data_IF_886023554397
#
_entry.id   IF_886023554397
#
_cell.length_a   1.000
_cell.length_b   1.000
_cell.length_c   1.000
_cell.angle_alpha   90.00
_cell.angle_beta   90.00
_cell.angle_gamma   90.00
#
_symmetry.space_group_name_H-M   'P 1'
#
loop_
_entity.id
_entity.type
_entity.pdbx_description
1 polymer ?
#
# COMPACT_ATOMS: atom_id res chain seq x y z
N UNK A 1 -10.38 -27.85 -6.64
CA UNK A 1 -9.15 -26.78 -7.28
C UNK A 1 -9.30 -26.25 -8.25
N UNK A 2 -9.29 -24.54 -8.08
CA UNK A 2 -9.50 -23.57 -9.22
C UNK A 2 -8.53 -24.02 -10.54
N UNK A 3 -9.18 -23.31 -11.85
CA UNK A 3 -8.60 -23.12 -13.06
C UNK A 3 -8.10 -21.82 -14.19
N UNK A 4 -7.41 -22.10 -14.13
CA UNK A 4 -6.68 -20.55 -14.70
C UNK A 4 -7.32 -20.24 -16.21
N UNK A 5 -8.64 -19.18 -15.99
CA UNK A 5 -8.69 -18.41 -16.99
C UNK A 5 -7.98 -18.62 -18.58
N UNK A 6 -6.57 -18.61 -18.13
CA UNK A 6 -5.44 -17.96 -19.59
C UNK A 6 -5.33 -19.63 -20.30
N UNK A 7 -4.79 -20.49 -19.37
CA UNK A 7 -4.02 -21.48 -19.33
C UNK A 7 -4.74 -22.67 -19.59
N UNK A 8 -6.30 -22.50 -18.53
CA UNK A 8 -7.13 -23.72 -18.75
C UNK A 8 -6.67 -24.75 -17.52
N UNK A 9 -5.43 -24.83 -16.94
CA UNK A 9 -4.97 -25.71 -16.38
C UNK A 9 -5.31 -25.56 -14.67
N UNK A 10 -5.32 -26.51 -14.09
CA UNK A 10 -5.99 -26.58 -12.53
C UNK A 10 -4.56 -25.98 -11.65
N UNK A 11 -4.78 -25.36 -11.02
CA UNK A 11 -3.93 -24.65 -9.66
C UNK A 11 -4.81 -24.93 -8.23
N UNK A 12 -3.17 -24.45 -7.52
CA UNK A 12 -3.37 -24.61 -5.91
C UNK A 12 -4.27 -22.90 -6.09
N UNK A 13 -4.98 -22.46 -4.88
CA UNK A 13 -5.14 -21.53 -4.93
C UNK A 13 -3.86 -20.28 -4.12
N UNK A 14 -3.22 -20.56 -3.89
CA UNK A 14 -1.88 -20.02 -3.17
C UNK A 14 -0.82 -19.25 -4.60
N UNK A 15 -1.70 -19.86 -5.83
CA UNK A 15 -0.73 -19.58 -7.22
C UNK A 15 -1.96 -18.97 -7.99
N UNK A 16 -2.48 -18.55 -7.63
CA UNK A 16 -3.73 -18.10 -8.16
C UNK A 16 -4.13 -16.50 -7.85
N UNK A 17 -4.48 -15.31 -8.57
CA UNK A 17 -5.16 -14.00 -8.46
C UNK A 17 -6.58 -14.03 -9.07
N UNK A 18 -7.22 -13.36 -8.29
CA UNK A 18 -8.74 -13.48 -8.69
C UNK A 18 -9.00 -11.82 -9.47
N UNK A 19 -8.81 -11.94 -10.54
CA UNK A 19 -9.09 -10.70 -11.63
C UNK A 19 -10.26 -10.34 -12.24
N UNK A 20 -11.20 -9.45 -11.93
CA UNK A 20 -12.49 -9.80 -13.20
C UNK A 20 -13.32 -10.76 -13.12
N UNK A 21 -13.11 -11.55 -11.95
CA UNK A 21 -13.87 -12.20 -11.69
C UNK A 21 -13.65 -13.90 -12.07
N UNK A 22 -12.37 -13.69 -12.82
CA UNK A 22 -11.89 -15.21 -13.21
C UNK A 22 -9.96 -15.42 -13.01
N UNK A 23 -10.10 -16.48 -12.26
CA UNK A 23 -8.74 -16.92 -11.66
C UNK A 23 -7.50 -17.15 -12.54
N UNK A 24 -6.46 -15.94 -12.51
CA UNK A 24 -5.04 -16.19 -13.43
C UNK A 24 -4.23 -16.59 -12.66
N UNK A 25 -3.53 -17.72 -12.94
CA UNK A 25 -2.25 -18.17 -12.58
C UNK A 25 -0.95 -17.63 -12.23
N UNK A 26 0.18 -17.52 -11.27
CA UNK A 26 1.18 -16.65 -11.73
C UNK A 26 1.95 -17.36 -12.47
N UNK A 27 2.01 -18.56 -13.34
CA UNK A 27 2.58 -18.85 -14.53
C UNK A 27 2.21 -17.99 -15.63
N UNK A 28 0.81 -17.48 -15.68
CA UNK A 28 0.25 -16.70 -16.93
C UNK A 28 0.23 -15.25 -16.52
N UNK A 29 -0.09 -14.83 -15.42
CA UNK A 29 0.60 -13.48 -14.89
C UNK A 29 1.77 -12.50 -14.80
N UNK A 30 2.30 -13.34 -14.34
CA UNK A 30 3.50 -13.24 -13.79
C UNK A 30 4.74 -13.67 -15.16
N UNK A 31 4.79 -14.82 -15.51
CA UNK A 31 5.64 -15.18 -16.77
C UNK A 31 6.30 -16.13 -15.75
N UNK A 32 6.07 -17.07 -15.39
CA UNK A 32 7.18 -17.51 -14.27
C UNK A 32 8.16 -16.98 -13.07
N UNK A 33 8.32 -15.85 -13.58
CA UNK A 33 9.39 -15.22 -12.92
C UNK A 33 9.07 -15.07 -11.21
N UNK A 34 10.16 -15.30 -10.38
CA UNK A 34 10.38 -15.05 -9.01
C UNK A 34 9.83 -14.42 -8.41
N UNK A 35 9.16 -14.17 -7.11
CA UNK A 35 8.97 -13.02 -6.65
C UNK A 35 10.08 -12.53 -5.39
N UNK A 36 9.92 -10.73 -5.14
CA UNK A 36 11.03 -10.94 -4.31
C UNK A 36 10.45 -10.65 -2.75
N UNK A 37 11.55 -11.11 -1.63
CA UNK A 37 10.89 -10.87 -0.59
C UNK A 37 11.18 -9.23 0.05
N UNK A 38 9.98 -8.73 0.58
CA UNK A 38 10.14 -7.37 1.27
C UNK A 38 9.65 -7.47 2.44
N UNK A 39 10.53 -7.31 3.04
CA UNK A 39 10.31 -6.97 4.87
C UNK A 39 9.66 -5.72 5.14
N UNK A 40 8.26 -5.77 6.09
CA UNK A 40 8.12 -4.56 7.02
C UNK A 40 9.39 -4.02 7.13
N UNK A 41 9.47 -2.60 7.77
CA UNK A 41 10.01 -1.92 8.13
C UNK A 41 9.39 -1.34 9.65
N UNK A 42 8.50 -1.37 9.78
CA UNK A 42 7.59 -0.92 10.77
C UNK A 42 6.10 -1.06 10.31
N UNK A 43 5.23 -0.44 11.08
CA UNK A 43 3.63 -0.31 11.18
C UNK A 43 2.80 0.96 11.40
N UNK A 44 1.94 1.33 11.13
CA UNK A 44 1.13 2.85 10.89
C UNK A 44 0.36 2.12 12.02
N UNK A 45 0.31 2.79 13.05
CA UNK A 45 -0.66 3.40 14.25
C UNK A 45 -1.39 4.59 14.19
N UNK A 46 -2.85 4.16 14.19
CA UNK A 46 -3.71 5.60 14.10
C UNK A 46 -5.16 4.94 14.29
N UNK A 47 -6.23 5.36 14.10
CA UNK A 47 -8.17 4.85 13.53
C UNK A 47 -8.63 4.77 12.32
N UNK A 48 -7.76 5.08 11.74
CA UNK A 48 -8.09 5.06 10.12
C UNK A 48 -8.57 3.52 9.72
N UNK A 49 -9.86 3.19 9.12
CA UNK A 49 -10.00 1.79 8.89
C UNK A 49 -10.58 2.20 7.19
N UNK A 50 -10.45 1.02 6.77
CA UNK A 50 -11.03 0.81 4.97
C UNK A 50 -12.56 1.74 5.32
N UNK A 51 -12.81 2.43 3.89
CA UNK A 51 -13.93 2.71 3.73
C UNK A 51 -14.43 1.33 3.13
N UNK A 52 -16.38 1.41 2.97
CA UNK A 52 -16.98 0.47 2.36
C UNK A 52 -16.71 0.82 0.93
N UNK A 53 -16.26 1.52 0.13
CA UNK A 53 -16.38 1.76 -1.28
C UNK A 53 -14.68 2.49 -1.64
N UNK A 54 -14.57 3.64 -1.85
CA UNK A 54 -13.20 4.44 -2.11
C UNK A 54 -13.11 5.00 -0.49
N UNK A 55 -11.98 5.23 -0.49
CA UNK A 55 -11.26 6.05 0.40
C UNK A 55 -11.00 5.48 1.74
N UNK A 56 -10.79 5.94 2.91
CA UNK A 56 -10.57 5.73 4.42
C UNK A 56 -12.19 6.38 5.34
N UNK A 57 -12.31 5.92 6.55
CA UNK A 57 -13.03 6.01 7.10
C UNK A 57 -12.77 6.13 8.68
N UNK A 58 -12.67 7.55 8.89
CA UNK A 58 -12.02 7.77 10.48
C UNK A 58 -11.52 9.44 10.61
N UNK A 59 -10.80 9.58 11.29
CA UNK A 59 -10.23 11.39 11.27
C UNK A 59 -9.02 11.31 10.53
N UNK A 60 -9.31 12.05 9.13
CA UNK A 60 -8.34 11.78 8.27
C UNK A 60 -7.00 13.26 8.52
N UNK A 61 -7.64 13.83 9.15
CA UNK A 61 -6.86 15.20 9.82
C UNK A 61 -5.94 14.91 10.87
N UNK A 62 -5.92 13.85 11.45
CA UNK A 62 -5.10 13.46 12.83
C UNK A 62 -3.84 13.51 12.75
N UNK A 63 -3.27 13.21 14.03
CA UNK A 63 -1.92 12.59 13.78
C UNK A 63 -2.26 11.09 13.88
N UNK A 64 -1.31 10.48 12.64
CA UNK A 64 -0.83 9.72 12.90
C UNK A 64 0.73 8.55 13.18
N UNK A 65 0.91 7.57 13.58
CA UNK A 65 2.46 7.44 13.93
C UNK A 65 2.73 6.23 13.04
N UNK A 66 4.04 6.09 12.40
CA UNK A 66 4.84 5.10 12.21
C UNK A 66 5.23 4.82 13.18
N UNK A 67 5.14 3.52 13.71
CA UNK A 67 6.50 2.60 14.78
C UNK A 67 7.47 1.35 13.92
N UNK A 68 8.18 2.23 13.98
CA UNK A 68 9.51 1.46 13.05
C UNK A 68 9.67 0.56 14.19
N UNK A 69 10.72 -0.45 13.96
CA UNK A 69 11.71 -1.64 14.73
C UNK A 69 12.99 -1.18 15.58
N UNK A 70 12.87 -0.95 16.85
CA UNK A 70 14.35 -0.55 17.42
C UNK A 70 15.26 -0.79 16.64
N UNK A 71 15.95 -1.62 16.19
CA UNK A 71 16.88 -1.98 15.45
C UNK A 71 17.28 -1.06 13.77
N UNK A 72 15.83 -0.12 14.04
CA UNK A 72 15.93 0.92 12.90
C UNK A 72 16.49 1.99 13.45
N UNK A 73 16.85 2.61 15.06
CA UNK A 73 17.00 3.76 14.84
C UNK A 73 18.47 4.55 14.44
N UNK A 74 19.16 3.49 14.31
CA UNK A 74 20.46 4.51 13.62
C UNK A 74 20.08 4.59 12.03
N UNK A 75 19.31 4.49 11.25
CA UNK A 75 19.13 4.75 10.17
C UNK A 75 18.02 6.15 9.75
N UNK A 76 17.44 6.80 11.37
CA UNK A 76 16.97 7.88 11.45
C UNK A 76 18.25 9.04 11.56
N UNK A 77 19.04 8.92 11.18
CA UNK A 77 20.09 9.89 11.67
C UNK A 77 19.36 11.41 10.73
N UNK A 78 19.37 12.58 11.56
CA UNK A 78 19.32 13.85 11.13
C UNK A 78 17.37 13.55 10.08
N UNK A 79 16.79 12.52 10.36
CA UNK A 79 15.67 12.90 9.55
C UNK A 79 14.68 13.61 10.04
N UNK A 80 15.04 13.57 11.64
CA UNK A 80 14.03 14.76 12.18
C UNK A 80 14.09 16.41 11.45
N UNK A 81 15.34 16.29 10.93
CA UNK A 81 15.72 18.04 9.88
C UNK A 81 14.65 18.29 9.16
N UNK A 82 14.23 17.01 8.60
CA UNK A 82 13.27 17.10 7.13
C UNK A 82 11.89 17.10 7.75
N UNK A 83 10.70 17.93 7.45
CA UNK A 83 9.77 18.16 7.24
C UNK A 83 8.91 17.34 6.40
N UNK A 84 9.14 16.84 4.93
CA UNK A 84 8.61 16.20 4.37
C UNK A 84 8.75 14.71 3.88
N UNK A 85 8.71 13.60 4.19
CA UNK A 85 8.86 12.05 3.86
C UNK A 85 8.02 11.19 2.72
N UNK A 86 8.29 10.34 2.49
CA UNK A 86 7.60 10.28 1.16
C UNK A 86 7.67 8.56 2.00
N UNK A 87 6.59 7.51 1.78
CA UNK A 87 6.35 6.58 2.94
C UNK A 87 5.64 5.55 1.79
N UNK A 88 6.51 4.40 1.78
CA UNK A 88 6.35 3.49 0.52
C UNK A 88 5.33 2.12 1.77
N UNK A 89 4.04 1.92 1.49
CA UNK A 89 3.59 1.05 2.44
C UNK A 89 2.52 -0.05 1.56
N UNK A 90 2.16 -1.33 2.46
CA UNK A 90 1.42 -2.19 1.89
C UNK A 90 0.12 -2.23 2.09
N UNK A 91 -0.45 -2.68 1.30
CA UNK A 91 -1.48 -2.73 0.94
C UNK A 91 -2.61 -3.86 1.72
N UNK A 92 -2.12 -4.15 3.32
CA UNK A 92 -2.62 -5.80 3.70
C UNK A 92 -4.00 -6.36 3.69
N UNK A 93 -5.33 -5.02 3.32
CA UNK A 93 -6.39 -5.42 3.59
C UNK A 93 -6.62 -5.04 2.31
N UNK A 94 -6.22 -5.39 0.91
CA UNK A 94 -6.68 -5.33 -0.80
C UNK A 94 -8.26 -5.97 -0.43
N UNK A 95 -8.84 -6.02 -1.38
CA UNK A 95 -10.27 -6.35 -2.35
C UNK A 95 -9.82 -7.35 -3.18
N UNK A 96 -10.55 -7.98 -4.32
CA UNK A 96 -10.40 -8.03 -5.17
C UNK A 96 -9.95 -6.96 -6.51
N UNK A 97 -9.46 -7.67 -7.49
CA UNK A 97 -8.61 -6.55 -8.29
C UNK A 97 -9.59 -6.49 -9.31
N UNK A 98 -10.00 -5.45 -10.06
CA UNK A 98 -10.58 -5.59 -11.11
C UNK A 98 -9.27 -4.79 -12.24
N UNK A 99 -9.31 -5.11 -13.42
CA UNK A 99 -8.59 -4.68 -14.40
C UNK A 99 -8.66 -3.41 -15.06
N UNK A 100 -10.02 -3.07 -15.19
CA UNK A 100 -10.79 -1.71 -15.33
C UNK A 100 -11.85 -1.54 -14.82
N UNK A 101 -12.18 -0.01 -14.08
CA UNK A 101 -12.95 0.69 -12.88
C UNK A 101 -13.17 1.80 -13.52
N UNK A 102 -14.00 2.69 -12.65
CA UNK A 102 -14.65 3.73 -12.79
C UNK A 102 -13.84 4.50 -11.51
N UNK A 103 -12.66 5.18 -11.89
CA UNK A 103 -11.61 5.44 -10.92
C UNK A 103 -12.58 6.74 -9.77
N UNK A 104 -12.04 6.57 -8.85
CA UNK A 104 -13.22 7.51 -7.78
C UNK A 104 -12.47 9.15 -7.84
N UNK A 105 -11.25 9.52 -8.35
CA UNK A 105 -11.12 10.75 -8.65
C UNK A 105 -11.86 11.82 -9.69
N UNK A 106 -12.47 11.23 -11.03
CA UNK A 106 -13.07 11.74 -11.56
C UNK A 106 -14.11 11.09 -12.43
N UNK A 107 -14.17 9.30 -11.93
CA UNK A 107 -15.95 8.40 -12.58
C UNK A 107 -14.62 8.06 -13.91
N UNK A 108 -13.61 8.27 -14.65
CA UNK A 108 -13.60 8.11 -15.68
C UNK A 108 -13.02 6.49 -15.60
N UNK A 109 -13.70 5.80 -16.59
CA UNK A 109 -13.32 4.66 -16.77
C UNK A 109 -11.89 4.25 -17.34
N UNK A 110 -11.07 3.39 -16.70
CA UNK A 110 -9.39 2.98 -17.01
C UNK A 110 -8.83 2.05 -16.34
N UNK A 111 -8.38 1.98 -17.20
CA UNK A 111 -6.87 0.69 -16.36
C UNK A 111 -6.50 0.84 -15.40
N UNK A 112 -6.28 -0.58 -14.44
CA UNK A 112 -5.38 0.04 -13.05
C UNK A 112 -4.47 0.62 -13.16
N UNK A 113 -3.44 0.36 -14.00
CA UNK A 113 -2.40 1.82 -13.72
C UNK A 113 -2.68 2.77 -13.80
N UNK A 114 -3.86 3.51 -14.46
CA UNK A 114 -4.08 5.00 -14.93
C UNK A 114 -4.93 5.32 -13.55
N UNK A 115 -4.59 4.69 -12.35
CA UNK A 115 -5.21 5.15 -11.25
C UNK A 115 -4.51 5.20 -10.00
N UNK A 116 -4.67 5.20 -8.89
CA UNK A 116 -4.35 4.98 -7.78
C UNK A 116 -5.19 4.26 -6.80
N UNK A 117 -5.68 3.26 -7.14
CA UNK A 117 -6.49 2.03 -6.12
C UNK A 117 -5.46 0.80 -5.85
N UNK A 118 -5.89 1.27 -3.94
CA UNK A 118 -5.13 -0.38 -3.39
C UNK A 118 -5.37 -1.25 -4.29
N UNK A 119 -6.37 -1.79 -4.99
CA UNK A 119 -6.51 -3.21 -5.81
C UNK A 119 -5.62 -3.47 -6.87
N UNK A 120 -4.51 -3.19 -6.55
CA UNK A 120 -3.21 -3.51 -7.78
C UNK A 120 -2.44 -4.24 -7.35
N UNK A 121 -1.82 -5.14 -8.52
CA UNK A 121 -1.05 -6.34 -8.34
C UNK A 121 0.16 -6.92 -7.40
N UNK A 122 0.94 -5.06 -7.24
CA UNK A 122 2.21 -4.96 -6.34
C UNK A 122 1.58 -5.06 -4.86
N UNK A 123 0.59 -4.24 -4.94
CA UNK A 123 -0.14 -4.08 -3.28
C UNK A 123 0.82 -2.83 -2.22
N UNK A 124 1.31 -1.95 -3.60
CA UNK A 124 2.05 -0.95 -3.18
C UNK A 124 1.13 0.75 -3.12
N UNK A 125 1.50 1.43 -1.60
CA UNK A 125 0.67 2.55 -1.78
C UNK A 125 2.26 3.39 -1.72
N UNK A 126 2.31 4.86 -2.14
CA UNK A 126 2.94 5.75 -1.94
C UNK A 126 2.54 6.91 -1.56
N UNK A 127 2.61 7.90 -0.90
CA UNK A 127 2.93 8.79 -0.54
C UNK A 127 3.33 10.23 0.20
N UNK A 128 3.32 11.08 -0.10
CA UNK A 128 4.17 12.05 0.62
C UNK A 128 3.40 12.75 1.86
N UNK A 129 3.96 13.12 2.77
CA UNK A 129 3.43 13.43 4.26
C UNK A 129 4.21 14.23 4.77
N UNK A 130 3.83 15.03 6.21
CA UNK A 130 4.06 15.93 6.81
C UNK A 130 4.70 14.79 7.90
N UNK A 131 6.26 15.26 8.35
CA UNK A 131 6.81 14.57 9.42
C UNK A 131 6.67 15.63 10.08
N UNK A 132 6.27 15.55 11.46
CA UNK A 132 5.71 16.55 12.77
C UNK A 132 7.17 16.03 14.00
N UNK A 133 7.03 15.38 14.48
CA UNK A 133 8.28 14.51 15.32
C UNK A 133 8.74 13.50 15.30
N UNK A 134 9.56 12.96 15.53
CA UNK A 134 10.09 11.47 15.98
C UNK A 134 10.91 11.67 17.64
N UNK A 135 9.62 10.58 18.35
CA UNK A 135 10.53 10.11 19.44
C UNK A 135 10.81 8.47 19.45
N UNK A 136 11.77 8.34 19.83
CA UNK A 136 12.84 6.99 19.57
C UNK A 136 12.10 6.86 17.98
N UNK A 137 12.08 5.57 17.98
CA UNK A 137 11.63 4.73 16.51
C UNK A 137 10.02 5.13 16.23
N UNK A 138 9.23 6.16 17.02
CA UNK A 138 8.19 6.32 16.19
C UNK A 138 8.11 8.07 15.85
N UNK A 139 7.75 7.74 14.36
CA UNK A 139 7.47 8.99 13.90
C UNK A 139 5.88 9.16 13.77
N UNK A 140 6.19 10.75 14.18
CA UNK A 140 4.59 11.44 14.19
C UNK A 140 3.71 12.11 12.94
N UNK A 141 3.40 11.74 12.21
CA UNK A 141 2.99 12.26 10.59
C UNK A 141 1.34 12.99 10.45
N UNK A 142 1.15 13.68 9.74
CA UNK A 142 -0.07 14.16 9.25
C UNK A 142 -0.09 13.38 7.47
N UNK A 143 -1.29 14.01 7.30
CA UNK A 143 -1.59 13.51 5.93
C UNK A 143 -1.53 11.90 5.47
N UNK A 144 -0.69 11.01 6.63
CA UNK A 144 -0.84 9.37 6.11
C UNK A 144 -2.60 9.06 5.51
N UNK A 145 -2.31 8.54 4.33
CA UNK A 145 -3.36 7.59 3.92
C UNK A 145 -3.46 6.19 4.08
N UNK A 146 -2.88 5.76 5.18
CA UNK A 146 -2.85 4.48 5.34
C UNK A 146 -3.72 3.80 6.44
N UNK A 147 -4.49 3.29 6.67
CA UNK A 147 -5.32 2.12 7.68
C UNK A 147 -4.62 1.22 9.19
N UNK A 148 -4.78 1.82 9.92
CA UNK A 148 -4.28 1.08 11.16
C UNK A 148 -3.49 -0.47 10.98
N UNK A 149 -2.24 -0.50 11.74
CA UNK A 149 -1.28 -2.00 11.24
C UNK A 149 -1.34 -1.81 9.74
N UNK A 150 -0.73 -1.37 8.84
CA UNK A 150 -0.30 -1.12 7.56
C UNK A 150 0.84 -1.35 7.97
N UNK A 151 1.57 -2.36 7.09
CA UNK A 151 2.96 -2.44 7.45
C UNK A 151 3.88 -1.29 6.37
N UNK A 152 4.80 -0.33 6.98
CA UNK A 152 5.33 0.09 6.53
C UNK A 152 6.69 -0.67 5.91
N UNK A 153 6.89 -0.02 4.65
CA UNK A 153 8.03 -1.03 3.52
C UNK A 153 9.34 0.14 3.50
N UNK A 154 9.44 1.17 3.54
CA UNK A 154 10.29 2.38 3.19
C UNK A 154 10.06 3.94 3.23
N UNK A 155 10.64 4.61 3.45
CA UNK A 155 10.57 5.26 3.76
C UNK A 155 11.84 6.74 3.34
N UNK A 156 11.68 7.48 2.79
CA UNK A 156 12.75 8.42 1.67
C UNK A 156 12.20 9.97 2.01
N UNK A 157 13.17 10.44 1.82
CA UNK A 157 13.09 12.51 1.50
C UNK A 157 12.09 12.24 0.59
N UNK A 158 11.19 13.41 0.95
CA UNK A 158 10.11 13.64 0.58
C UNK A 158 9.83 15.14 0.24
N UNK A 159 9.18 15.63 -0.37
CA UNK A 159 8.93 17.06 -1.16
C UNK A 159 7.12 17.41 -0.43
N UNK A 160 6.91 18.24 -0.40
CA UNK A 160 5.40 19.11 -0.26
C UNK A 160 4.70 18.74 -1.31
N UNK A 161 3.52 17.82 -0.85
CA UNK A 161 2.28 17.20 -2.10
C UNK A 161 1.09 18.70 -2.13
N UNK A 162 1.34 18.98 -3.41
CA UNK A 162 -0.06 20.25 -3.55
C UNK A 162 -1.23 19.12 -3.40
N UNK A 163 -1.59 17.73 -3.54
CA UNK A 163 -2.46 16.88 -3.77
C UNK A 163 -3.36 16.73 -2.21
#
# INVERSE_FOLDING_TARGET
>A
MPICNNCKKQKDLHHLEKIDDKFICYSCLYNNYKPYKIYPIGFVKNQLTRGDKFGLKGRHHGISKIELFKSQEPFLHRLKDEKWITVVFFFHKQRQIHSVFSRGLDGKKVGIFASRTPERLSRIGITNIELIKIENTILFVKNLDAIDRTPVLDIKLGEKSRW
#
